data_IF_039392640690
#
_entry.id   IF_039392640690
#
_cell.length_a   1.000
_cell.length_b   1.000
_cell.length_c   1.000
_cell.angle_alpha   90.00
_cell.angle_beta   90.00
_cell.angle_gamma   90.00
#
_symmetry.space_group_name_H-M   'P 1'
#
loop_
_entity.id
_entity.type
_entity.pdbx_description
1 polymer ?
#
# COMPACT_ATOMS: atom_id res chain seq x y z
N UNK A 1 -16.30 23.58 -11.47
CA UNK A 1 -15.06 23.29 -12.54
C UNK A 1 -13.79 23.48 -12.02
N UNK A 2 -13.10 21.85 -11.58
CA UNK A 2 -13.45 20.93 -11.60
C UNK A 2 -12.73 20.47 -10.54
N UNK A 3 -13.76 19.81 -9.42
CA UNK A 3 -13.07 18.39 -8.78
C UNK A 3 -14.40 17.33 -8.85
N UNK A 4 -13.92 16.61 -9.83
CA UNK A 4 -14.65 15.20 -9.93
C UNK A 4 -13.71 14.39 -9.45
N UNK A 5 -13.38 14.27 -8.47
CA UNK A 5 -12.38 13.19 -7.53
C UNK A 5 -13.14 12.57 -7.01
N UNK A 6 -14.12 11.20 -7.84
CA UNK A 6 -14.37 9.94 -7.59
C UNK A 6 -14.65 9.81 -6.57
N UNK A 7 -16.05 9.89 -5.60
CA UNK A 7 -16.19 10.00 -3.95
C UNK A 7 -16.42 8.10 -3.60
N UNK A 8 -15.44 7.28 -3.76
CA UNK A 8 -15.68 5.99 -3.08
C UNK A 8 -14.82 6.50 -1.82
N UNK A 9 -16.30 6.76 -0.79
CA UNK A 9 -16.15 6.54 0.52
C UNK A 9 -14.90 5.61 1.45
N UNK A 10 -14.75 5.04 0.73
CA UNK A 10 -13.45 3.79 1.03
C UNK A 10 -12.41 3.83 0.94
N UNK A 11 -12.15 5.23 0.60
CA UNK A 11 -10.38 5.43 -0.36
C UNK A 11 -9.62 6.41 1.06
N UNK A 12 -9.70 5.60 1.68
CA UNK A 12 -8.87 6.33 2.98
C UNK A 12 -7.42 6.17 2.29
N UNK A 13 -7.06 6.79 2.14
CA UNK A 13 -5.56 7.49 1.90
C UNK A 13 -4.69 7.87 3.24
N UNK A 14 -4.07 6.93 3.94
CA UNK A 14 -3.71 8.11 5.35
C UNK A 14 -2.48 9.00 5.00
N UNK A 15 -2.36 9.42 3.86
CA UNK A 15 -1.50 10.93 3.76
C UNK A 15 -1.91 11.31 2.61
N UNK A 16 -1.50 13.02 2.44
CA UNK A 16 -1.41 13.85 1.29
C UNK A 16 -0.98 13.57 0.24
N UNK A 17 -1.06 13.25 -0.86
CA UNK A 17 0.04 13.62 -2.28
C UNK A 17 1.05 14.80 -2.54
N UNK A 18 1.06 15.72 -1.40
CA UNK A 18 2.00 16.29 -0.99
C UNK A 18 2.94 15.99 -0.80
N UNK A 19 2.66 15.31 0.90
CA UNK A 19 3.33 14.99 1.55
C UNK A 19 4.26 13.26 0.79
N UNK A 20 3.34 12.75 0.30
CA UNK A 20 3.78 11.47 -0.73
C UNK A 20 5.30 11.89 -2.04
N UNK A 21 4.98 12.91 -2.51
CA UNK A 21 5.63 13.83 -3.40
C UNK A 21 7.36 14.01 -2.42
N UNK A 22 7.11 14.61 -1.70
CA UNK A 22 7.90 14.99 -0.85
C UNK A 22 8.81 14.04 -0.12
N UNK A 23 8.07 12.58 0.12
CA UNK A 23 9.04 11.58 0.63
C UNK A 23 9.54 10.64 -0.82
N UNK A 24 8.98 11.00 -1.63
CA UNK A 24 9.72 10.32 -2.96
C UNK A 24 10.68 11.13 -3.63
N UNK A 25 10.99 12.61 -3.04
CA UNK A 25 12.06 13.33 -3.60
C UNK A 25 13.06 12.82 -2.87
N UNK A 26 13.24 12.49 -1.71
CA UNK A 26 14.25 11.75 -0.37
C UNK A 26 15.09 10.67 -0.73
N UNK A 27 13.33 10.14 -1.35
CA UNK A 27 13.80 8.35 -1.73
C UNK A 27 14.56 7.97 -2.98
N UNK A 28 16.21 7.19 -2.48
CA UNK A 28 17.11 6.91 -3.51
C UNK A 28 16.45 6.07 -4.33
N UNK A 29 15.29 5.17 -4.33
CA UNK A 29 15.27 4.16 -5.09
C UNK A 29 14.09 5.07 -5.97
N UNK A 30 13.10 5.85 -5.12
CA UNK A 30 12.25 6.51 -6.52
C UNK A 30 13.19 7.18 -7.02
N UNK A 31 14.01 8.03 -6.75
CA UNK A 31 14.58 9.00 -7.83
C UNK A 31 15.46 8.34 -8.70
N UNK A 32 16.05 7.08 -8.32
CA UNK A 32 16.73 6.06 -9.35
C UNK A 32 15.89 5.63 -10.88
N UNK A 33 14.36 5.08 -9.96
CA UNK A 33 13.39 5.00 -10.49
C UNK A 33 12.90 6.33 -12.09
N UNK A 34 12.90 7.29 -11.37
CA UNK A 34 12.79 8.36 -12.01
C UNK A 34 13.60 9.08 -13.19
N UNK A 35 15.02 8.63 -12.53
CA UNK A 35 16.00 8.93 -13.46
C UNK A 35 16.02 8.11 -14.86
N UNK A 36 15.52 6.73 -14.46
CA UNK A 36 15.31 5.69 -15.68
C UNK A 36 14.19 5.28 -15.96
N UNK A 37 13.05 6.51 -16.17
CA UNK A 37 11.88 5.94 -16.49
C UNK A 37 11.27 5.57 -17.42
N UNK A 38 12.59 6.02 -18.61
CA UNK A 38 12.52 5.65 -20.11
C UNK A 38 12.62 4.10 -20.33
N UNK A 39 13.81 3.38 -19.58
CA UNK A 39 13.38 1.72 -19.00
C UNK A 39 12.34 1.44 -18.00
N UNK A 40 12.17 1.80 -17.01
CA UNK A 40 10.99 1.41 -16.75
C UNK A 40 9.76 1.29 -16.93
N UNK A 41 9.39 0.47 -17.97
CA UNK A 41 8.06 -0.01 -18.47
C UNK A 41 7.01 -0.01 -17.72
N UNK A 42 7.12 -0.57 -16.51
CA UNK A 42 5.90 -0.72 -15.33
C UNK A 42 5.75 0.14 -14.12
N UNK A 43 6.21 1.45 -14.69
CA UNK A 43 6.34 2.86 -14.22
C UNK A 43 5.86 3.99 -14.98
N UNK A 44 5.30 4.93 -14.53
CA UNK A 44 5.02 6.09 -14.91
C UNK A 44 5.18 7.30 -13.84
N UNK A 45 5.20 8.67 -14.21
CA UNK A 45 5.11 9.74 -13.12
C UNK A 45 4.00 10.84 -13.42
N UNK A 46 3.28 11.07 -12.73
CA UNK A 46 1.99 12.02 -12.96
C UNK A 46 2.33 13.04 -11.25
N UNK A 47 2.20 14.15 -12.32
CA UNK A 47 2.49 15.42 -10.86
C UNK A 47 3.38 15.24 -9.82
N UNK A 48 4.02 14.90 -10.82
CA UNK A 48 5.90 14.84 -9.90
C UNK A 48 5.52 13.11 -8.98
N UNK A 49 4.41 12.59 -8.99
CA UNK A 49 4.79 11.24 -8.08
C UNK A 49 4.69 10.25 -9.36
N UNK A 50 5.49 8.94 -8.43
CA UNK A 50 5.56 7.92 -9.51
C UNK A 50 4.72 7.17 -8.66
N UNK A 51 4.17 6.24 -10.08
CA UNK A 51 3.40 5.25 -9.97
C UNK A 51 3.36 3.89 -10.73
N UNK A 52 2.70 3.22 -10.09
CA UNK A 52 3.32 1.51 -10.75
C UNK A 52 1.71 0.85 -11.83
N UNK A 53 2.18 0.92 -12.42
CA UNK A 53 0.83 0.24 -13.19
C UNK A 53 0.49 -0.77 -12.60
N UNK A 54 -0.80 -1.04 -12.85
CA UNK A 54 -1.46 -1.96 -13.24
C UNK A 54 -2.01 -2.76 -14.09
N UNK A 55 -2.44 -3.74 -14.16
CA UNK A 55 -3.13 -4.46 -15.23
C UNK A 55 -4.83 -4.11 -14.84
N UNK A 56 -5.53 -4.07 -16.08
CA UNK A 56 -6.95 -3.60 -16.03
C UNK A 56 -7.25 -4.98 -15.69
N UNK A 57 -8.60 -4.42 -14.60
CA UNK A 57 -9.52 -3.29 -14.22
C UNK A 57 -8.45 -2.50 -13.20
N UNK A 58 -7.80 -2.93 -12.54
CA UNK A 58 -7.03 -2.15 -11.85
C UNK A 58 -6.60 -1.09 -11.72
N UNK A 59 -7.21 0.27 -11.49
CA UNK A 59 -6.02 1.58 -11.16
C UNK A 59 -5.03 1.40 -11.30
N UNK A 60 -4.13 2.12 -11.64
CA UNK A 60 -2.55 2.20 -11.39
C UNK A 60 -2.41 2.66 -9.76
N UNK A 61 -1.44 2.49 -9.29
CA UNK A 61 -1.02 2.96 -7.81
C UNK A 61 0.17 3.90 -7.66
N UNK A 62 -0.01 4.56 -6.52
CA UNK A 62 1.25 5.17 -5.84
C UNK A 62 2.10 4.61 -5.53
N UNK A 63 3.34 5.10 -5.59
CA UNK A 63 4.72 4.04 -5.00
C UNK A 63 4.92 4.64 -4.30
N UNK A 64 5.17 3.71 -2.58
CA UNK A 64 5.09 3.86 -1.51
C UNK A 64 6.71 3.59 -1.00
N UNK A 65 7.71 5.21 -0.78
CA UNK A 65 9.05 4.89 -0.31
C UNK A 65 9.31 4.44 0.47
N UNK A 66 10.46 3.76 1.16
CA UNK A 66 10.59 3.22 2.82
C UNK A 66 10.48 4.40 3.75
N UNK A 67 9.97 3.82 5.12
CA UNK A 67 10.12 4.84 6.07
C UNK A 67 8.39 4.12 6.81
N UNK A 68 8.25 5.32 7.71
CA UNK A 68 7.13 5.15 8.79
C UNK A 68 5.90 4.95 7.70
N UNK A 69 5.62 5.46 6.63
CA UNK A 69 4.12 5.63 6.15
C UNK A 69 4.22 4.27 5.28
N UNK A 70 4.84 3.10 5.42
CA UNK A 70 4.19 2.10 4.93
C UNK A 70 3.69 1.07 6.40
N UNK A 71 4.46 1.11 7.33
CA UNK A 71 3.61 1.26 9.17
C UNK A 71 2.79 1.49 9.08
N UNK A 72 2.64 2.82 9.03
CA UNK A 72 1.16 3.54 9.23
C UNK A 72 -0.15 3.54 8.26
N UNK A 73 0.40 3.05 6.54
CA UNK A 73 -0.83 2.34 6.19
C UNK A 73 -0.90 0.49 6.67
N UNK A 74 -0.14 0.04 6.67
CA UNK A 74 -0.46 -1.13 7.45
C UNK A 74 -1.65 -1.54 8.65
N UNK A 75 -0.89 -0.39 9.62
CA UNK A 75 -1.31 -0.36 10.81
C UNK A 75 -3.42 0.12 10.45
N UNK A 76 -3.37 1.43 9.70
CA UNK A 76 -4.71 1.84 9.10
C UNK A 76 -5.47 0.41 8.62
N UNK A 77 -4.91 -0.51 7.20
CA UNK A 77 -5.35 -1.26 7.37
C UNK A 77 -5.80 -2.63 8.51
N UNK A 78 -5.49 -2.70 9.32
CA UNK A 78 -5.02 -3.81 10.23
C UNK A 78 -5.99 -3.55 11.54
N UNK A 79 -5.58 -2.05 12.16
CA UNK A 79 -6.27 -2.01 13.44
C UNK A 79 -7.71 -1.15 13.47
N UNK A 80 -7.60 -0.51 11.86
CA UNK A 80 -9.48 0.63 11.60
C UNK A 80 -10.70 -0.47 11.69
N UNK A 81 -11.55 -0.06 12.26
CA UNK A 81 -12.96 -0.49 12.12
C UNK A 81 -13.22 -0.88 10.59
N UNK A 82 -13.50 0.55 10.21
CA UNK A 82 -14.19 0.42 8.85
C UNK A 82 -13.06 -0.19 7.56
N UNK A 83 -11.76 -0.57 8.02
CA UNK A 83 -10.84 -1.10 6.92
C UNK A 83 -10.14 -2.29 6.54
N UNK A 84 -10.53 -2.57 8.15
CA UNK A 84 -9.48 -3.58 8.41
C UNK A 84 -9.42 -4.93 9.72
N UNK A 85 -10.20 -3.58 10.78
CA UNK A 85 -10.08 -4.33 12.02
C UNK A 85 -9.94 -5.98 11.84
N UNK A 86 -9.27 -6.58 11.92
CA UNK A 86 -8.73 -8.48 11.82
C UNK A 86 -9.42 -9.13 10.63
N UNK A 87 -9.67 -8.45 9.33
CA UNK A 87 -9.90 -9.29 8.28
C UNK A 87 -8.83 -10.30 7.97
N UNK A 88 -8.89 -10.84 7.73
CA UNK A 88 -7.63 -12.64 7.38
C UNK A 88 -7.30 -12.00 6.56
N UNK A 89 -5.90 -12.44 6.24
CA UNK A 89 -4.46 -11.69 5.62
C UNK A 89 -4.51 -11.23 4.21
N UNK A 90 -5.18 -12.16 3.49
CA UNK A 90 -5.43 -12.15 2.17
C UNK A 90 -6.48 -10.93 2.16
N UNK A 91 -7.09 -10.82 2.82
CA UNK A 91 -8.08 -9.35 2.64
C UNK A 91 -7.91 -8.19 2.83
N UNK A 92 -6.51 -8.52 3.49
CA UNK A 92 -6.00 -6.99 3.96
C UNK A 92 -4.84 -6.98 2.91
N UNK A 93 -4.01 -7.79 2.48
CA UNK A 93 -3.03 -8.11 1.32
C UNK A 93 -3.71 -6.90 0.25
N UNK A 94 -4.93 -7.91 -0.16
CA UNK A 94 -5.59 -7.32 -1.40
C UNK A 94 -6.15 -5.66 -1.51
N UNK A 95 -6.63 -5.47 -0.54
CA UNK A 95 -7.19 -4.24 -0.12
C UNK A 95 -5.72 -2.92 -0.02
N UNK A 96 -4.35 -3.72 0.63
CA UNK A 96 -3.38 -2.76 0.40
C UNK A 96 -2.67 -2.47 -1.46
N UNK A 97 -2.62 -3.54 -2.23
CA UNK A 97 -2.39 -3.73 -3.20
C UNK A 97 -3.46 -3.37 -3.83
N UNK A 98 -4.20 -2.85 -3.82
CA UNK A 98 -5.43 -2.14 -4.90
C UNK A 98 -4.99 -0.69 -4.65
N UNK A 99 -4.44 -0.29 -3.65
CA UNK A 99 -4.01 0.79 -3.32
C UNK A 99 -2.40 1.64 -3.33
N UNK A 100 -2.04 0.80 -3.47
CA UNK A 100 -0.33 0.97 -2.93
C UNK A 100 0.36 0.15 -3.78
N UNK A 101 1.69 0.47 -4.00
CA UNK A 101 3.13 -0.22 -4.84
C UNK A 101 4.04 0.01 -3.78
N UNK A 102 4.47 -1.10 -3.28
CA UNK A 102 6.52 -1.31 -2.98
C UNK A 102 6.86 -2.20 -3.42
N UNK A 103 8.28 -2.81 -3.78
CA UNK A 103 9.04 -3.81 -3.95
C UNK A 103 8.41 -5.27 -2.71
N UNK A 104 8.83 -4.25 -1.40
CA UNK A 104 8.71 -6.28 -0.37
C UNK A 104 7.36 -6.06 0.00
N UNK A 105 6.30 -5.20 -0.61
CA UNK A 105 4.76 -4.96 0.03
C UNK A 105 4.34 -6.45 0.61
N UNK A 106 4.32 -7.27 -0.32
CA UNK A 106 4.14 -8.84 0.21
C UNK A 106 4.61 -9.11 1.58
N UNK A 107 5.60 -9.21 1.53
CA UNK A 107 6.60 -9.90 2.77
C UNK A 107 6.43 -8.93 3.95
N UNK A 108 6.55 -7.25 3.52
CA UNK A 108 6.26 -6.27 4.64
C UNK A 108 4.70 -6.43 5.62
N UNK A 109 3.70 -6.70 4.83
CA UNK A 109 2.54 -7.12 5.03
C UNK A 109 2.44 -8.35 6.04
N UNK A 110 3.21 -9.35 5.54
CA UNK A 110 2.74 -10.91 6.16
C UNK A 110 3.49 -10.76 7.83
N UNK A 111 4.91 -9.96 7.77
CA UNK A 111 5.20 -9.58 8.82
C UNK A 111 4.62 -8.84 9.75
N UNK A 112 3.70 -7.72 9.22
CA UNK A 112 2.72 -7.41 10.00
C UNK A 112 1.68 -8.04 10.98
N UNK A 113 1.23 -8.67 10.15
CA UNK A 113 0.38 -9.67 10.39
C UNK A 113 0.80 -10.88 11.26
N UNK A 114 1.61 -10.82 11.35
CA UNK A 114 2.33 -12.28 12.29
C UNK A 114 2.26 -11.90 13.65
N UNK A 115 2.99 -10.31 13.45
CA UNK A 115 3.27 -9.61 14.91
C UNK A 115 1.92 -9.27 15.73
N UNK A 116 0.84 -9.32 15.59
CA UNK A 116 -0.41 -8.99 15.86
C UNK A 116 -1.10 -10.42 16.95
N UNK A 117 -0.85 -10.11 17.98
CA UNK A 117 -0.97 -10.82 19.31
C UNK A 117 -2.34 -11.74 19.06
N UNK A 118 -3.30 -10.45 18.44
CA UNK A 118 -5.10 -11.52 18.62
C UNK A 118 -4.88 -12.42 17.25
N UNK A 119 -4.11 -11.80 16.34
CA UNK A 119 -4.08 -12.55 14.87
C UNK A 119 -3.59 -13.96 14.53
N UNK A 120 -2.15 -13.82 15.83
CA UNK A 120 -1.68 -14.98 16.21
C UNK A 120 -2.80 -15.95 16.39
N UNK A 121 -2.88 -15.46 17.82
CA UNK A 121 -3.78 -16.49 18.51
C UNK A 121 -5.10 -17.02 17.63
N UNK A 122 -5.67 -16.75 16.75
CA UNK A 122 -6.52 -17.46 15.58
C UNK A 122 -6.52 -18.04 15.11
N UNK A 123 -5.11 -17.70 14.36
CA UNK A 123 -4.33 -18.82 13.62
C UNK A 123 -4.01 -19.91 14.27
N UNK A 124 -3.68 -19.89 15.74
CA UNK A 124 -3.13 -21.18 16.38
C UNK A 124 -4.65 -22.03 16.13
N UNK A 125 -5.59 -21.18 16.72
CA UNK A 125 -6.98 -22.24 16.63
C UNK A 125 -7.08 -23.02 15.41
N UNK A 126 -6.98 -22.73 13.96
CA UNK A 126 -7.59 -23.47 12.52
C UNK A 126 -6.50 -24.02 12.23
N UNK A 127 -5.21 -24.23 13.16
CA UNK A 127 -4.36 -25.97 12.82
C UNK A 127 -5.43 -26.97 13.09
N UNK A 128 -5.78 -27.85 12.29
CA UNK A 128 -6.82 -28.95 12.51
C UNK A 128 -5.48 -29.35 13.61
N UNK A 129 -5.77 -30.23 14.54
CA UNK A 129 -5.23 -31.43 15.26
C UNK A 129 -4.91 -32.26 14.46
N UNK A 130 -4.12 -33.22 14.71
CA UNK A 130 -3.59 -34.33 13.76
C UNK A 130 -4.74 -35.23 14.08
#
# INVERSE_FOLDING_TARGET
MSDLLDENPNKIIPFDMNDLRQWQEKDKIVQDIKKNIRSKKNYFIENGILFRKQQLPLASVPFVPAGRIRVDILKNYHDAPGNGAHFGRDKTTRKIQERYYWPTMITDIRNHLNSCLPCAQNNHRRQKLP
#
